data_IF_547428650948
#
_entry.id   IF_547428650948
#
_cell.length_a   1.000
_cell.length_b   1.000
_cell.length_c   1.000
_cell.angle_alpha   90.00
_cell.angle_beta   90.00
_cell.angle_gamma   90.00
#
_symmetry.space_group_name_H-M   'P 1'
#
loop_
_entity.id
_entity.type
_entity.pdbx_description
1 polymer ?
#
# COMPACT_ATOMS: atom_id res chain seq x y z
N UNK A 1 -9.25 18.71 20.51
CA UNK A 1 -9.67 18.47 18.87
C UNK A 1 -11.60 18.32 19.11
N UNK A 2 -12.49 19.20 18.76
CA UNK A 2 -13.74 19.02 19.01
C UNK A 2 -14.12 18.13 17.86
N UNK A 3 -14.86 16.80 17.85
CA UNK A 3 -15.44 15.76 16.71
C UNK A 3 -16.82 16.59 16.01
N UNK A 4 -17.24 17.47 17.03
CA UNK A 4 -18.71 18.28 16.35
C UNK A 4 -17.95 19.13 15.31
N UNK A 5 -16.97 19.93 15.49
CA UNK A 5 -16.31 21.23 14.55
C UNK A 5 -15.58 20.17 13.44
N UNK A 6 -14.82 18.82 13.18
CA UNK A 6 -14.33 18.43 12.44
C UNK A 6 -15.49 17.49 11.49
N UNK A 7 -16.90 17.31 11.87
CA UNK A 7 -17.50 17.15 11.11
C UNK A 7 -18.34 17.95 10.36
N UNK A 8 -18.56 19.36 10.46
CA UNK A 8 -19.03 20.06 10.19
C UNK A 8 -18.13 21.13 9.57
N UNK A 9 -16.73 20.72 9.49
CA UNK A 9 -15.42 21.50 8.49
C UNK A 9 -15.33 20.98 7.12
N UNK A 10 -15.99 19.55 6.84
CA UNK A 10 -15.74 19.04 5.97
C UNK A 10 -17.25 18.25 5.29
N UNK A 11 -16.88 17.04 3.99
CA UNK A 11 -17.97 16.55 3.67
C UNK A 11 -18.05 15.12 4.06
N UNK A 12 -18.47 14.58 5.68
CA UNK A 12 -18.31 13.19 6.35
C UNK A 12 -18.93 12.26 5.20
N UNK A 13 -19.74 12.07 4.70
CA UNK A 13 -20.00 11.10 3.69
C UNK A 13 -19.20 10.99 2.50
N UNK A 14 -18.75 11.67 1.98
CA UNK A 14 -17.60 11.82 1.22
C UNK A 14 -16.19 10.82 1.71
N UNK A 15 -16.00 11.30 2.91
CA UNK A 15 -14.80 10.71 3.92
C UNK A 15 -14.51 9.52 3.62
N UNK A 16 -16.04 9.34 4.36
CA UNK A 16 -16.42 7.58 4.77
C UNK A 16 -16.50 6.64 3.40
N UNK A 17 -17.29 7.38 2.23
CA UNK A 17 -16.93 6.99 0.97
C UNK A 17 -15.66 6.23 -0.04
N UNK A 18 -14.76 7.67 0.59
CA UNK A 18 -13.41 7.35 0.20
C UNK A 18 -12.93 6.31 1.00
N UNK A 19 -12.83 6.22 2.38
CA UNK A 19 -12.57 5.21 3.19
C UNK A 19 -12.47 3.76 2.68
N UNK A 20 -14.19 3.57 2.73
CA UNK A 20 -15.00 2.39 2.01
C UNK A 20 -14.30 1.62 0.65
N UNK A 21 -14.14 2.64 -0.52
CA UNK A 21 -14.07 2.66 -1.68
C UNK A 21 -12.22 2.41 -1.47
N UNK A 22 -11.43 2.77 -1.17
CA UNK A 22 -10.18 2.49 -0.64
C UNK A 22 -10.04 1.42 -0.35
N UNK A 23 -10.72 0.46 1.02
CA UNK A 23 -10.69 -0.61 2.04
C UNK A 23 -10.92 -1.86 1.08
N UNK A 24 -12.46 -1.44 0.32
CA UNK A 24 -12.66 -2.72 -0.41
C UNK A 24 -11.90 -2.83 -1.88
N UNK A 25 -11.27 -1.74 -2.67
CA UNK A 25 -10.47 -1.88 -3.44
C UNK A 25 -9.07 -2.42 -2.87
N UNK A 26 -8.45 -2.28 -1.85
CA UNK A 26 -7.32 -2.77 -1.34
C UNK A 26 -7.57 -4.31 -0.94
N UNK A 27 -9.11 -4.79 -0.71
CA UNK A 27 -9.19 -6.11 0.09
C UNK A 27 -8.61 -6.87 -1.55
N UNK A 28 -9.75 -6.13 -2.66
CA UNK A 28 -9.16 -6.91 -4.50
C UNK A 28 -8.00 -6.93 -4.37
N UNK A 29 -7.21 -6.22 -4.30
CA UNK A 29 -6.01 -5.56 -4.97
C UNK A 29 -5.11 -7.27 -4.19
N UNK A 30 -5.13 -7.19 -3.47
CA UNK A 30 -4.22 -7.99 -2.52
C UNK A 30 -4.91 -9.50 -3.00
N UNK A 31 -5.89 -9.89 -3.32
CA UNK A 31 -6.61 -11.06 -3.57
C UNK A 31 -6.25 -12.61 -4.02
N UNK A 32 -5.59 -12.33 -4.87
CA UNK A 32 -4.49 -13.26 -5.47
C UNK A 32 -3.44 -13.90 -4.23
N UNK A 33 -2.63 -12.91 -3.64
CA UNK A 33 -1.89 -13.26 -2.59
C UNK A 33 -2.29 -13.58 -1.43
N UNK A 34 -3.65 -13.94 -0.99
CA UNK A 34 -4.51 -13.86 0.05
C UNK A 34 -4.92 -15.62 0.04
N UNK A 35 -5.18 -15.86 -1.48
CA UNK A 35 -5.80 -16.75 -2.23
C UNK A 35 -4.51 -17.92 -2.73
N UNK A 36 -3.10 -17.52 -2.63
CA UNK A 36 -2.04 -17.73 -3.57
C UNK A 36 -1.84 -19.31 -3.04
N UNK A 37 -2.42 -19.90 -1.80
CA UNK A 37 -1.97 -21.48 -0.58
C UNK A 37 -3.19 -21.97 -1.72
N UNK A 38 -4.36 -21.81 -2.16
CA UNK A 38 -4.97 -22.58 -3.28
C UNK A 38 -4.80 -22.51 -4.77
N UNK A 39 -4.62 -21.37 -5.16
CA UNK A 39 -4.15 -21.57 -6.58
C UNK A 39 -2.83 -22.09 -7.00
N UNK A 40 -1.82 -22.03 -6.07
CA UNK A 40 -0.67 -22.79 -6.47
C UNK A 40 -0.64 -24.21 -6.62
N UNK A 41 -1.39 -25.19 -5.89
CA UNK A 41 -1.38 -26.97 -5.87
C UNK A 41 -2.05 -26.97 -7.64
N UNK A 42 -2.45 -26.01 -8.00
CA UNK A 42 -3.69 -26.14 -9.11
C UNK A 42 -2.56 -26.10 -10.58
N UNK A 43 -1.31 -25.37 -10.47
CA UNK A 43 -0.61 -25.01 -11.60
C UNK A 43 0.90 -25.32 -11.22
N UNK A 44 1.44 -26.41 -10.17
CA UNK A 44 2.29 -26.51 -10.00
C UNK A 44 4.04 -25.70 -9.79
N UNK A 45 3.19 -24.31 -9.40
CA UNK A 45 4.30 -22.94 -9.54
C UNK A 45 5.90 -23.30 -8.46
N UNK A 46 6.52 -23.07 -9.53
CA UNK A 46 8.30 -23.08 -8.69
C UNK A 46 7.78 -21.54 -7.95
N UNK A 47 8.90 -21.22 -6.92
CA UNK A 47 9.07 -20.24 -5.86
C UNK A 47 9.18 -18.79 -6.60
N UNK A 48 9.76 -18.97 -8.02
CA UNK A 48 10.00 -17.72 -8.90
C UNK A 48 8.48 -17.82 -9.35
N UNK A 49 7.43 -18.12 -9.95
CA UNK A 49 6.82 -18.32 -10.61
C UNK A 49 5.25 -17.73 -9.04
N UNK A 50 5.60 -18.42 -7.88
CA UNK A 50 4.80 -17.83 -6.88
C UNK A 50 5.15 -16.41 -6.54
N UNK A 51 6.14 -15.79 -7.18
CA UNK A 51 6.44 -14.64 -6.51
C UNK A 51 6.01 -13.86 -7.81
N UNK A 52 6.28 -14.20 -8.76
CA UNK A 52 5.75 -12.99 -9.74
C UNK A 52 3.81 -12.88 -10.15
N UNK A 53 3.33 -14.19 -9.67
CA UNK A 53 1.98 -14.26 -9.48
C UNK A 53 1.11 -13.01 -8.31
N UNK A 54 1.58 -13.41 -6.98
CA UNK A 54 1.41 -12.15 -6.02
C UNK A 54 1.88 -10.91 -6.65
N UNK A 55 3.16 -10.41 -7.19
CA UNK A 55 3.83 -9.44 -7.48
C UNK A 55 2.65 -8.59 -8.39
N UNK A 56 2.37 -9.62 -9.10
CA UNK A 56 1.54 -9.16 -10.72
C UNK A 56 0.77 -7.96 -10.49
N UNK A 57 -0.45 -8.23 -9.56
CA UNK A 57 -1.77 -7.29 -9.00
C UNK A 57 -0.86 -5.85 -8.51
N UNK A 58 0.53 -6.19 -7.64
CA UNK A 58 1.15 -4.67 -7.00
C UNK A 58 1.76 -4.29 -8.31
N UNK A 59 2.14 -4.72 -9.78
CA UNK A 59 2.61 -3.97 -11.02
C UNK A 59 1.76 -3.36 -11.16
N UNK A 60 0.52 -4.05 -11.46
CA UNK A 60 -0.55 -3.38 -11.97
C UNK A 60 -0.99 -1.84 -11.42
N UNK A 61 -0.88 -2.12 -9.99
CA UNK A 61 -1.38 -0.86 -9.18
C UNK A 61 -0.44 0.21 -9.20
N UNK A 62 0.90 0.11 -9.39
CA UNK A 62 1.96 0.70 -9.73
C UNK A 62 1.84 1.69 -11.09
N UNK A 63 1.47 1.00 -12.20
CA UNK A 63 1.57 1.82 -13.50
C UNK A 63 -0.17 2.38 -13.17
N UNK A 64 -1.36 1.80 -13.24
CA UNK A 64 -2.48 2.08 -13.17
C UNK A 64 -2.70 3.52 -12.19
N UNK A 65 -1.70 3.33 -10.55
CA UNK A 65 -1.97 5.03 -9.96
C UNK A 65 -1.59 5.69 -10.64
N UNK A 66 -0.38 6.07 -11.64
CA UNK A 66 0.06 7.45 -12.33
C UNK A 66 -1.49 7.26 -13.24
N UNK A 67 -2.04 6.57 -14.12
CA UNK A 67 -3.45 6.21 -15.04
C UNK A 67 -4.61 7.26 -13.84
N UNK A 68 -5.00 6.63 -13.29
CA UNK A 68 -5.86 7.26 -11.85
C UNK A 68 -5.39 8.26 -11.17
N UNK A 69 -4.42 8.80 -11.24
CA UNK A 69 -4.26 9.96 -10.55
C UNK A 69 -4.57 11.15 -11.36
N UNK A 70 -3.60 11.06 -12.73
CA UNK A 70 -4.65 12.06 -13.61
C UNK A 70 -5.57 12.03 -14.32
N UNK A 71 -6.59 11.27 -14.17
CA UNK A 71 -7.64 11.47 -14.22
C UNK A 71 -8.03 12.06 -13.61
N UNK A 72 -7.92 11.88 -11.81
CA UNK A 72 -8.12 12.30 -10.96
C UNK A 72 -8.57 13.99 -11.18
N UNK A 73 -7.04 14.31 -11.22
CA UNK A 73 -6.77 16.02 -11.48
C UNK A 73 -7.73 16.41 -12.53
N UNK A 74 -8.11 15.47 -13.60
CA UNK A 74 -8.69 15.70 -14.96
C UNK A 74 -10.44 15.46 -14.75
N UNK A 75 -10.91 14.45 -14.51
CA UNK A 75 -12.13 14.30 -14.61
C UNK A 75 -13.00 14.12 -13.49
N UNK A 76 -12.12 14.61 -12.34
CA UNK A 76 -12.71 14.73 -10.55
C UNK A 76 -12.56 13.09 -9.86
N UNK A 77 -12.14 13.46 -8.73
CA UNK A 77 -11.85 12.62 -8.23
C UNK A 77 -13.32 11.30 -8.08
N UNK A 78 -14.46 11.71 -7.76
CA UNK A 78 -15.55 10.99 -7.98
C UNK A 78 -15.92 10.14 -9.23
N UNK A 79 -15.88 10.81 -10.16
CA UNK A 79 -15.60 9.93 -12.03
C UNK A 79 -14.78 9.20 -11.73
N UNK A 80 -13.57 9.58 -11.71
CA UNK A 80 -12.61 8.66 -11.67
C UNK A 80 -12.49 7.30 -10.45
N UNK A 81 -12.96 7.84 -9.21
CA UNK A 81 -13.31 6.66 -8.33
C UNK A 81 -14.71 5.29 -9.20
N UNK A 82 -15.87 5.92 -9.64
CA UNK A 82 -16.67 5.32 -9.83
C UNK A 82 -15.84 4.49 -11.59
N UNK A 83 -15.44 4.90 -12.15
CA UNK A 83 -14.68 4.49 -13.30
C UNK A 83 -13.96 3.05 -12.77
N UNK A 84 -12.96 3.52 -11.85
CA UNK A 84 -12.49 2.37 -11.09
C UNK A 84 -12.76 1.19 -10.83
N UNK A 85 -14.12 1.57 -10.18
CA UNK A 85 -14.62 0.29 -9.49
C UNK A 85 -15.69 -0.19 -10.53
N UNK A 86 -16.06 0.39 -11.30
CA UNK A 86 -16.39 -0.47 -12.62
C UNK A 86 -15.74 -1.08 -13.79
N UNK A 87 -14.78 -0.44 -13.59
CA UNK A 87 -13.21 -1.59 -14.10
C UNK A 87 -12.65 -2.69 -13.02
N UNK A 88 -12.83 -2.74 -11.48
CA UNK A 88 -12.35 -3.57 -10.95
C UNK A 88 -13.67 -4.83 -11.35
N UNK A 89 -14.92 -5.08 -11.72
CA UNK A 89 -15.75 -5.96 -11.85
C UNK A 89 -14.81 -6.92 -12.73
N UNK A 90 -14.53 -6.45 -13.65
CA UNK A 90 -13.54 -7.06 -15.32
C UNK A 90 -12.77 -7.96 -14.70
N UNK A 91 -11.56 -7.58 -13.91
CA UNK A 91 -10.90 -8.86 -13.40
C UNK A 91 -11.75 -9.84 -12.48
N UNK A 92 -12.13 -8.91 -11.51
CA UNK A 92 -13.09 -10.18 -10.88
C UNK A 92 -13.76 -11.24 -11.86
N UNK A 93 -15.04 -10.61 -12.35
CA UNK A 93 -15.00 -11.67 -13.12
C UNK A 93 -14.56 -12.97 -13.86
N UNK A 94 -13.76 -11.85 -14.62
CA UNK A 94 -12.69 -12.98 -15.27
C UNK A 94 -11.83 -13.84 -14.40
N UNK A 95 -11.64 -13.77 -13.12
CA UNK A 95 -10.85 -14.36 -12.23
C UNK A 95 -11.79 -15.64 -11.85
N UNK A 96 -13.33 -14.98 -11.54
CA UNK A 96 -14.41 -16.10 -11.26
C UNK A 96 -14.99 -16.76 -12.73
N UNK A 97 -14.34 -16.43 -13.97
CA UNK A 97 -15.20 -17.45 -15.19
C UNK A 97 -14.05 -17.82 -15.94
N UNK A 98 -12.90 -17.27 -16.17
CA UNK A 98 -12.53 -17.92 -17.79
C UNK A 98 -10.32 -17.81 -16.94
N UNK A 99 -10.02 -17.53 -15.84
CA UNK A 99 -8.87 -17.82 -15.43
C UNK A 99 -8.47 -19.68 -15.12
N UNK A 100 -8.26 -20.30 -15.90
CA UNK A 100 -8.02 -22.04 -16.28
C UNK A 100 -6.24 -21.66 -16.45
N UNK A 101 -5.88 -20.96 -16.59
CA UNK A 101 -4.53 -20.97 -16.75
C UNK A 101 -3.55 -20.05 -16.08
N UNK A 102 -2.23 -20.08 -15.87
CA UNK A 102 -1.06 -19.22 -14.82
C UNK A 102 -1.12 -17.92 -15.72
N UNK A 103 -1.07 -17.85 -17.41
CA UNK A 103 -0.97 -16.46 -18.05
C UNK A 103 -1.90 -16.01 -18.12
N UNK A 104 -3.40 -16.49 -18.04
CA UNK A 104 -4.66 -15.79 -17.77
C UNK A 104 -4.69 -15.28 -16.32
N UNK A 105 -4.17 -15.62 -15.45
CA UNK A 105 -4.68 -15.67 -14.08
C UNK A 105 -3.62 -14.60 -13.68
N UNK A 106 -2.36 -14.42 -14.29
CA UNK A 106 -1.45 -13.12 -14.22
C UNK A 106 -1.53 -11.83 -14.84
N UNK A 107 -2.71 -12.31 -16.13
CA UNK A 107 -3.50 -11.07 -16.77
C UNK A 107 -4.75 -10.69 -15.85
N UNK A 108 -5.22 -11.14 -15.30
CA UNK A 108 -6.33 -11.13 -13.82
C UNK A 108 -5.28 -10.48 -13.15
N UNK A 109 -4.44 -10.88 -12.37
CA UNK A 109 -3.59 -10.00 -12.12
C UNK A 109 -3.28 -8.76 -11.86
N UNK A 110 -2.56 -8.52 -13.29
CA UNK A 110 -2.43 -7.04 -13.75
C UNK A 110 -3.54 -5.97 -13.84
N UNK A 111 -4.94 -6.42 -14.45
CA UNK A 111 -5.94 -5.84 -14.45
C UNK A 111 -6.47 -5.39 -12.94
N UNK A 112 -6.36 -6.28 -11.84
CA UNK A 112 -6.64 -6.02 -10.82
C UNK A 112 -6.00 -4.83 -10.03
N UNK A 113 -4.64 -4.66 -10.26
CA UNK A 113 -4.11 -3.23 -10.33
C UNK A 113 -4.71 -1.90 -10.48
N UNK A 114 -6.36 -2.13 -11.16
CA UNK A 114 -6.69 -1.17 -10.99
C UNK A 114 -7.44 -0.56 -9.73
N UNK A 115 -7.70 -1.81 -8.86
CA UNK A 115 -8.05 -1.22 -7.43
C UNK A 115 -7.02 -1.26 -6.19
N UNK A 116 -5.75 -1.74 -6.75
CA UNK A 116 -4.73 -0.61 -6.35
C UNK A 116 -3.84 0.47 -6.54
N UNK A 117 -4.52 0.94 -7.70
CA UNK A 117 -4.64 2.29 -8.25
C UNK A 117 -5.38 3.39 -7.18
N UNK A 118 -6.95 2.92 -6.59
CA UNK A 118 -7.72 3.82 -5.65
C UNK A 118 -6.95 4.72 -4.80
N UNK A 119 -6.13 4.30 -4.16
CA UNK A 119 -5.30 5.21 -3.23
C UNK A 119 -5.32 6.62 -4.09
N UNK A 120 -4.89 6.76 -5.43
CA UNK A 120 -4.86 8.09 -5.86
C UNK A 120 -6.16 8.77 -6.29
N UNK A 121 -7.15 7.99 -5.90
CA UNK A 121 -8.34 8.67 -5.79
C UNK A 121 -8.93 9.19 -4.61
N UNK A 122 -8.82 8.30 -3.63
CA UNK A 122 -9.93 8.25 -2.43
C UNK A 122 -8.84 9.34 -1.40
N UNK A 123 -7.80 9.63 -1.53
CA UNK A 123 -6.82 10.26 -0.50
C UNK A 123 -7.28 12.05 -1.31
N UNK A 124 -6.87 12.30 -2.57
CA UNK A 124 -7.24 13.79 -3.28
C UNK A 124 -9.06 13.72 -2.65
N UNK A 125 -9.78 12.64 -2.69
CA UNK A 125 -11.45 13.08 -2.89
C UNK A 125 -11.63 13.28 -1.43
N UNK A 126 -11.08 12.82 -0.48
CA UNK A 126 -10.95 12.97 1.31
C UNK A 126 -10.51 14.35 1.80
N UNK A 127 -9.36 14.08 1.17
CA UNK A 127 -8.43 15.49 1.79
C UNK A 127 -8.94 17.07 1.02
N UNK A 128 -9.64 17.35 -0.13
CA UNK A 128 -10.14 17.80 -0.40
C UNK A 128 -11.57 19.21 0.17
N UNK A 129 -11.73 18.02 1.03
CA UNK A 129 -13.56 18.64 1.67
C UNK A 129 -12.34 19.38 3.02
N UNK A 130 -11.65 19.12 3.68
CA UNK A 130 -11.18 19.52 4.92
C UNK A 130 -10.24 20.67 4.88
N UNK A 131 -10.51 22.10 5.52
CA UNK A 131 -9.20 22.32 5.77
C UNK A 131 -8.05 22.46 6.50
N UNK A 132 -6.99 23.08 5.65
CA UNK A 132 -5.82 22.47 6.63
C UNK A 132 -5.50 21.85 7.66
N UNK A 133 -5.87 22.37 8.83
CA UNK A 133 -5.82 21.95 10.10
C UNK A 133 -6.92 20.72 10.42
N UNK A 134 -7.62 20.35 9.63
CA UNK A 134 -8.07 19.21 9.42
C UNK A 134 -7.49 18.27 8.44
N UNK A 135 -6.89 18.38 7.84
CA UNK A 135 -6.97 17.44 6.81
C UNK A 135 -6.03 16.39 6.93
N UNK A 136 -5.05 15.94 8.03
CA UNK A 136 -4.03 15.60 8.84
C UNK A 136 -4.89 14.32 9.41
N UNK A 137 -5.86 14.85 9.73
CA UNK A 137 -6.81 13.26 10.47
C UNK A 137 -8.32 12.93 8.69
N UNK A 138 -8.67 13.71 7.98
CA UNK A 138 -9.31 13.10 7.08
C UNK A 138 -8.45 12.23 6.44
N UNK A 139 -7.18 12.89 5.84
CA UNK A 139 -6.02 11.53 5.39
C UNK A 139 -5.96 10.56 5.54
N UNK A 140 -5.92 10.33 7.07
CA UNK A 140 -5.31 9.57 8.16
C UNK A 140 -6.67 8.45 8.22
N UNK A 141 -8.38 8.85 8.10
CA UNK A 141 -9.20 7.69 7.72
C UNK A 141 -9.28 7.52 6.71
N UNK A 142 -9.22 8.15 5.85
CA UNK A 142 -9.10 7.62 4.15
C UNK A 142 -7.80 6.64 4.25
N UNK A 143 -6.86 7.03 4.42
CA UNK A 143 -5.71 6.17 4.33
C UNK A 143 -5.86 4.83 5.32
N UNK A 144 -6.54 4.54 6.19
CA UNK A 144 -7.03 3.71 7.48
C UNK A 144 -7.65 2.43 6.26
N UNK A 145 -7.80 2.46 4.99
CA UNK A 145 -8.27 1.81 4.01
C UNK A 145 -7.32 0.48 3.30
N UNK A 146 -6.07 0.81 4.18
CA UNK A 146 -5.02 -0.22 4.08
C UNK A 146 -5.41 -1.17 4.97
N UNK A 147 -6.71 -0.71 6.05
CA UNK A 147 -7.32 -2.15 6.16
C UNK A 147 -7.56 -3.52 5.39
N UNK A 148 -7.96 -2.93 4.17
CA UNK A 148 -8.62 -4.10 3.43
C UNK A 148 -7.78 -4.94 2.87
N UNK A 149 -6.73 -4.91 2.74
CA UNK A 149 -5.58 -6.18 3.16
C UNK A 149 -6.18 -7.15 4.15
N UNK A 150 -6.33 -6.86 5.39
CA UNK A 150 -5.97 -7.71 6.42
C UNK A 150 -7.89 -8.23 6.34
N UNK A 151 -8.74 -7.53 5.58
CA UNK A 151 -9.86 -8.61 5.05
C UNK A 151 -9.67 -9.25 3.60
N UNK A 152 -8.97 -9.43 3.44
CA UNK A 152 -8.63 -10.51 2.26
C UNK A 152 -7.70 -11.67 2.66
N UNK A 153 -6.76 -10.96 3.56
CA UNK A 153 -6.25 -12.46 4.51
C UNK A 153 -7.05 -13.16 5.21
N UNK A 154 -7.77 -12.77 6.08
CA UNK A 154 -8.59 -13.27 6.97
C UNK A 154 -9.99 -13.81 5.97
N UNK A 155 -10.44 -13.63 5.18
CA UNK A 155 -11.68 -13.79 4.64
C UNK A 155 -11.44 -14.70 3.48
N UNK A 156 -10.65 -14.36 2.66
CA UNK A 156 -10.29 -15.33 1.32
C UNK A 156 -10.13 -16.77 1.34
N UNK A 157 -9.27 -16.94 2.15
CA UNK A 157 -8.48 -18.61 2.63
C UNK A 157 -9.64 -19.56 3.09
N UNK A 158 -10.46 -18.71 3.78
CA UNK A 158 -11.88 -19.41 4.55
C UNK A 158 -13.02 -19.87 3.19
N UNK A 159 -13.06 -18.76 2.46
CA UNK A 159 -13.92 -18.93 1.53
C UNK A 159 -13.47 -19.77 0.20
N UNK A 160 -12.30 -19.49 0.50
CA UNK A 160 -11.81 -20.92 -0.84
C UNK A 160 -11.93 -21.99 -0.43
N UNK A 161 -11.28 -22.10 1.13
CA UNK A 161 -11.55 -23.26 1.46
C UNK A 161 -13.07 -24.35 1.49
N UNK A 162 -14.33 -23.25 1.52
CA UNK A 162 -15.61 -23.72 1.24
C UNK A 162 -15.67 -23.99 -0.44
N UNK A 163 -15.61 -22.65 -0.94
CA UNK A 163 -16.21 -22.79 -2.52
C UNK A 163 -14.91 -23.11 -3.61
N UNK A 164 -13.72 -23.13 -3.05
CA UNK A 164 -13.03 -22.98 -4.22
C UNK A 164 -12.48 -21.64 -4.46
N UNK A 165 -11.40 -21.05 -4.81
CA UNK A 165 -10.20 -20.14 -4.85
C UNK A 165 -11.46 -19.12 -6.20
N UNK A 166 -11.95 -19.71 -7.19
CA UNK A 166 -12.34 -19.15 -8.27
C UNK A 166 -13.86 -18.21 -7.73
N UNK A 167 -14.59 -18.99 -6.71
CA UNK A 167 -15.57 -18.48 -6.20
C UNK A 167 -15.69 -17.42 -5.61
N UNK A 168 -14.06 -17.05 -4.97
CA UNK A 168 -14.13 -15.99 -3.61
C UNK A 168 -13.91 -14.77 -4.59
N UNK A 169 -13.39 -14.71 -6.22
CA UNK A 169 -13.13 -13.80 -7.15
C UNK A 169 -14.72 -13.17 -7.89
N UNK A 170 -15.62 -14.13 -7.69
CA UNK A 170 -17.03 -13.64 -7.85
C UNK A 170 -17.65 -13.27 -6.76
N UNK A 171 -17.47 -13.91 -5.67
CA UNK A 171 -18.05 -13.35 -4.60
C UNK A 171 -17.67 -11.99 -3.94
N UNK A 172 -16.75 -11.45 -3.83
CA UNK A 172 -15.55 -9.81 -4.36
C UNK A 172 -16.21 -9.21 -5.10
N UNK A 173 -17.41 -9.37 -5.68
CA UNK A 173 -18.17 -8.52 -7.07
C UNK A 173 -19.08 -8.31 -5.63
N UNK A 174 -19.38 -8.88 -4.86
CA UNK A 174 -20.85 -7.95 -3.66
C UNK A 174 -20.30 -6.97 -3.15
N UNK A 175 -19.37 -6.94 -2.38
CA UNK A 175 -18.81 -5.87 -1.83
C UNK A 175 -18.03 -4.40 -2.67
N UNK A 176 -17.57 -4.98 -4.23
CA UNK A 176 -17.34 -4.28 -4.78
C UNK A 176 -18.49 -3.07 -4.85
N UNK A 177 -19.86 -3.81 -5.87
CA UNK A 177 -20.81 -3.25 -5.87
C UNK A 177 -21.64 -2.74 -5.28
N UNK A 178 -21.41 -3.06 -3.57
CA UNK A 178 -21.96 -2.23 -3.10
C UNK A 178 -21.32 -1.13 -2.70
N UNK A 179 -20.22 -1.12 -2.52
CA UNK A 179 -19.26 0.10 -2.65
C UNK A 179 -19.79 0.98 -3.60
N UNK A 180 -19.77 0.50 -4.84
CA UNK A 180 -19.92 1.40 -6.00
C UNK A 180 -21.29 2.54 -5.77
N UNK A 181 -22.37 1.86 -5.40
CA UNK A 181 -23.61 2.07 -5.07
C UNK A 181 -23.67 3.06 -4.19
N UNK A 182 -23.07 2.94 -3.23
CA UNK A 182 -22.41 3.69 -1.60
C UNK A 182 -21.49 4.95 -1.93
N UNK A 183 -21.00 4.52 -2.74
CA UNK A 183 -19.96 5.87 -3.24
C UNK A 183 -20.22 6.16 -4.37
N UNK A 184 -21.60 6.00 -4.90
CA UNK A 184 -22.49 6.88 -6.01
C UNK A 184 -23.59 8.12 -5.40
N UNK A 185 -24.03 7.00 -4.53
CA UNK A 185 -24.86 7.98 -3.65
C UNK A 185 -24.35 9.09 -3.08
N UNK A 186 -23.28 8.91 -1.95
CA UNK A 186 -22.11 9.31 -0.58
C UNK A 186 -21.06 10.47 -1.10
N UNK A 187 -20.33 9.88 -2.51
CA UNK A 187 -19.38 10.69 -3.06
C UNK A 187 -19.90 11.89 -3.77
N UNK A 188 -19.12 13.34 -3.64
CA UNK A 188 -19.42 14.27 -3.54
C UNK A 188 -17.50 14.82 -4.23
N UNK A 189 -17.44 15.69 -5.45
CA UNK A 189 -16.34 16.56 -5.71
C UNK A 189 -16.60 17.58 -4.68
N UNK A 190 -14.90 17.98 -4.14
CA UNK A 190 -15.06 19.26 -3.71
C UNK A 190 -15.23 20.52 -4.55
N UNK A 191 -15.71 21.73 -4.10
CA UNK A 191 -15.93 22.63 -4.76
C UNK A 191 -14.68 23.28 -4.59
N UNK A 192 -13.09 23.06 -4.11
CA UNK A 192 -12.15 23.39 -3.95
C UNK A 192 -11.58 22.38 -5.00
N UNK A 193 -11.47 22.69 -6.15
CA UNK A 193 -10.89 21.38 -6.99
C UNK A 193 -9.43 21.95 -7.63
N UNK A 194 -8.30 21.86 -7.16
CA UNK A 194 -7.51 22.44 -8.34
C UNK A 194 -7.57 22.29 -9.65
N UNK A 195 -7.10 23.23 -10.29
CA UNK A 195 -7.52 23.50 -12.03
C UNK A 195 -6.52 22.32 -12.58
N UNK A 196 -6.90 21.37 -13.42
CA UNK A 196 -6.07 20.49 -14.03
C UNK A 196 -4.61 20.79 -14.39
N UNK A 197 -3.51 19.77 -13.75
CA UNK A 197 -2.41 20.36 -14.35
C UNK A 197 -1.84 19.70 -15.62
N UNK A 198 -0.95 20.40 -16.29
CA UNK A 198 -0.17 19.76 -17.86
C UNK A 198 0.69 18.70 -17.41
N UNK A 199 0.86 17.90 -18.14
CA UNK A 199 1.59 16.66 -18.15
C UNK A 199 3.13 16.75 -17.92
N UNK A 200 3.72 17.80 -18.40
CA UNK A 200 5.15 18.72 -18.19
C UNK A 200 5.23 18.64 -17.16
N UNK A 201 4.09 19.23 -16.08
CA UNK A 201 4.35 19.53 -14.57
C UNK A 201 5.06 17.92 -13.70
N UNK A 202 4.18 16.91 -14.17
CA UNK A 202 4.33 15.29 -14.00
C UNK A 202 6.06 15.02 -14.17
N UNK A 203 6.03 14.96 -15.47
CA UNK A 203 7.94 14.58 -15.88
C UNK A 203 9.14 16.04 -15.20
N UNK A 204 8.25 17.32 -14.91
CA UNK A 204 9.38 18.28 -13.80
C UNK A 204 9.05 17.67 -12.13
N UNK A 205 8.90 16.82 -11.65
CA UNK A 205 9.19 16.04 -10.51
C UNK A 205 10.15 15.07 -10.69
N UNK A 206 9.75 14.51 -11.79
CA UNK A 206 10.88 13.64 -12.22
C UNK A 206 12.69 13.66 -12.36
N UNK A 207 12.58 15.28 -12.45
CA UNK A 207 13.63 15.86 -12.41
C UNK A 207 14.32 16.30 -11.00
N UNK A 208 13.25 16.50 -10.00
CA UNK A 208 14.18 16.78 -9.29
C UNK A 208 14.97 15.35 -8.02
N UNK A 209 15.64 15.20 -7.72
CA UNK A 209 16.68 14.57 -7.12
C UNK A 209 15.76 14.20 -5.61
N UNK A 210 14.67 14.93 -5.19
CA UNK A 210 14.70 14.55 -3.68
C UNK A 210 12.90 13.70 -3.99
N UNK A 211 12.32 13.77 -5.26
CA UNK A 211 11.73 13.18 -5.17
C UNK A 211 11.95 11.28 -6.04
N UNK A 212 12.98 11.32 -6.29
CA UNK A 212 13.43 9.96 -6.24
C UNK A 212 13.63 9.56 -4.32
N UNK A 213 14.33 10.14 -3.69
CA UNK A 213 14.38 9.52 -2.58
C UNK A 213 13.46 9.56 -1.99
N UNK A 214 12.75 10.47 -1.98
CA UNK A 214 11.14 9.50 -1.39
C UNK A 214 10.68 8.25 -2.38
N UNK A 215 10.99 8.46 -3.52
CA UNK A 215 10.39 6.91 -4.16
C UNK A 215 11.10 6.42 -3.58
N UNK A 216 12.60 6.05 -3.10
CA UNK A 216 13.21 4.92 -2.62
C UNK A 216 12.57 4.70 -1.07
N UNK A 217 12.34 5.46 -0.35
CA UNK A 217 12.25 5.56 1.08
C UNK A 217 10.61 4.79 1.32
N UNK A 218 9.65 5.34 0.27
CA UNK A 218 8.32 4.73 -0.13
C UNK A 218 8.65 2.96 -0.66
N UNK A 219 9.22 3.29 -1.74
CA UNK A 219 9.29 1.86 -2.07
C UNK A 219 10.12 0.89 -0.75
N UNK A 220 10.71 1.17 0.43
CA UNK A 220 11.35 0.58 0.96
C UNK A 220 9.72 0.43 2.16
N UNK A 221 9.37 1.56 2.34
CA UNK A 221 7.81 1.07 3.90
C UNK A 221 6.88 0.75 3.15
N UNK A 222 5.91 1.09 1.79
CA UNK A 222 4.69 1.14 1.10
C UNK A 222 5.00 -0.33 0.21
N UNK A 223 6.12 -0.73 -0.35
CA UNK A 223 6.07 -1.47 -1.21
C UNK A 223 6.60 -2.70 -0.05
N UNK A 224 7.60 -2.63 1.01
CA UNK A 224 7.58 -3.56 2.12
C UNK A 224 6.59 -3.88 2.70
N UNK A 225 6.07 -3.22 2.65
CA UNK A 225 4.77 -3.35 3.53
C UNK A 225 3.16 -4.66 3.04
N UNK A 226 3.26 -3.46 1.78
CA UNK A 226 2.40 -4.83 1.01
C UNK A 226 3.01 -5.88 -0.25
N UNK A 227 3.89 -5.91 -0.21
CA UNK A 227 5.13 -7.34 -0.72
C UNK A 227 4.86 -8.37 0.51
N UNK A 228 5.43 -7.85 1.43
CA UNK A 228 4.92 -8.86 2.44
C UNK A 228 3.37 -9.33 2.89
N UNK A 229 2.95 -8.49 3.15
CA UNK A 229 1.07 -8.45 3.25
C UNK A 229 0.63 -9.79 1.60
N UNK A 230 1.21 -9.64 0.78
CA UNK A 230 1.12 -10.13 -0.58
C UNK A 230 1.27 -11.97 -0.03
N UNK A 231 2.80 -11.81 0.27
CA UNK A 231 3.73 -13.02 0.42
C UNK A 231 3.27 -14.03 1.74
N UNK A 232 3.44 -13.03 2.83
CA UNK A 232 2.85 -13.84 3.97
C UNK A 232 2.47 -15.35 4.08
N UNK A 233 0.86 -15.28 3.63
CA UNK A 233 0.15 -16.66 3.12
C UNK A 233 0.81 -17.74 3.08
N UNK A 234 1.28 -17.38 1.98
CA UNK A 234 2.47 -18.70 1.06
C UNK A 234 4.19 -18.63 1.80
N UNK A 235 4.32 -17.71 2.64
CA UNK A 235 5.63 -18.18 3.59
C UNK A 235 4.99 -19.01 5.16
N UNK A 236 4.13 -18.40 5.14
CA UNK A 236 3.98 -19.64 6.81
C UNK A 236 3.26 -20.49 6.11
N UNK A 237 2.84 -20.59 5.29
CA UNK A 237 2.38 -22.51 4.43
C UNK A 237 3.70 -22.98 4.01
N UNK A 238 4.60 -22.69 3.53
CA UNK A 238 5.18 -22.96 2.95
C UNK A 238 6.83 -23.39 3.87
N UNK A 239 6.59 -22.78 4.90
CA UNK A 239 8.56 -22.63 5.71
C UNK A 239 7.59 -23.46 6.87
N UNK A 240 6.37 -23.25 7.34
CA UNK A 240 6.01 -24.05 8.69
C UNK A 240 5.08 -25.14 8.57
N UNK A 241 4.87 -24.76 7.91
CA UNK A 241 3.76 -26.22 6.97
C UNK A 241 2.24 -26.22 7.85
N UNK A 242 2.23 -24.60 7.97
CA UNK A 242 0.55 -24.48 8.66
C UNK A 242 -0.35 -24.55 7.87
N UNK A 243 -1.90 -24.85 7.66
CA UNK A 243 -3.24 -24.94 7.00
C UNK A 243 -3.30 -23.77 6.07
N UNK A 244 -3.93 -23.29 5.59
CA UNK A 244 -3.38 -22.17 4.16
C UNK A 244 -4.33 -21.19 5.20
N UNK A 245 -5.89 -21.54 5.92
CA UNK A 245 -6.68 -20.90 6.57
C UNK A 245 -5.65 -19.80 7.34
N UNK A 246 -4.76 -21.12 8.48
CA UNK A 246 -3.73 -20.02 9.35
C UNK A 246 -3.31 -19.46 8.77
N UNK A 247 -2.64 -19.92 7.71
CA UNK A 247 -1.50 -18.86 7.22
C UNK A 247 -1.57 -17.67 6.96
N UNK A 248 -3.24 -17.34 6.36
CA UNK A 248 -3.90 -16.16 6.06
C UNK A 248 -4.54 -15.64 7.72
N UNK A 249 -4.58 -16.31 8.32
CA UNK A 249 -4.85 -15.26 9.70
C UNK A 249 -3.49 -14.86 10.42
N UNK A 250 -2.61 -15.78 10.45
CA UNK A 250 -1.30 -15.08 10.40
C UNK A 250 -0.86 -13.95 9.87
N UNK A 251 -0.44 -13.85 8.60
CA UNK A 251 -0.70 -13.03 7.71
C UNK A 251 -1.59 -11.83 8.20
N UNK A 252 -2.87 -11.86 8.69
CA UNK A 252 -3.58 -10.80 8.77
C UNK A 252 -2.99 -10.07 10.55
N UNK A 253 -2.74 -10.71 11.30
CA UNK A 253 -2.11 -10.26 12.25
C UNK A 253 -1.39 -9.25 12.11
N UNK A 254 0.07 -9.59 10.85
CA UNK A 254 0.68 -8.53 10.43
C UNK A 254 0.05 -7.80 9.49
N UNK A 255 -0.38 -7.87 9.09
CA UNK A 255 -1.13 -6.66 7.90
C UNK A 255 -1.57 -5.54 8.60
N UNK A 256 -2.72 -6.38 10.63
CA UNK A 256 -3.80 -5.18 10.75
C UNK A 256 -2.35 -4.58 11.81
N UNK A 257 -1.17 -5.08 12.12
CA UNK A 257 -0.33 -3.85 12.89
C UNK A 257 0.89 -2.88 12.21
N UNK A 258 0.36 -3.30 10.68
CA UNK A 258 1.04 -2.46 9.60
C UNK A 258 -0.21 -1.53 8.90
N UNK A 259 -1.13 -1.37 8.99
CA UNK A 259 -2.56 -0.69 8.46
C UNK A 259 -2.11 -0.21 9.31
N UNK A 260 -2.64 -0.58 10.58
CA UNK A 260 -3.30 0.38 12.01
C UNK A 260 -2.31 1.40 12.56
N UNK A 261 -0.61 1.56 12.23
CA UNK A 261 0.07 1.82 12.64
C UNK A 261 0.39 3.33 11.70
N UNK A 262 -0.08 3.17 10.60
CA UNK A 262 0.40 4.22 9.29
C UNK A 262 0.24 5.69 10.29
N UNK A 263 -1.53 6.25 10.32
CA UNK A 263 -1.76 7.18 11.19
C UNK A 263 -0.46 7.63 12.08
N UNK A 264 -0.71 6.80 13.41
CA UNK A 264 0.60 6.47 13.96
C UNK A 264 1.57 7.34 13.96
N UNK A 265 2.24 6.84 12.90
CA UNK A 265 3.88 7.17 12.23
C UNK A 265 3.80 8.40 11.92
N UNK A 266 2.88 9.01 11.24
CA UNK A 266 2.41 10.40 10.56
C UNK A 266 2.57 10.99 12.03
N UNK A 267 1.33 11.02 12.67
CA UNK A 267 1.75 11.88 14.10
C UNK A 267 2.84 12.15 14.64
N UNK A 268 3.70 10.13 15.13
CA UNK A 268 4.92 10.63 15.50
C UNK A 268 5.79 11.29 14.43
N UNK A 269 5.91 11.49 13.30
CA UNK A 269 6.74 11.79 12.49
C UNK A 269 6.93 13.76 12.74
N UNK A 270 5.50 14.56 12.86
CA UNK A 270 5.26 15.47 13.44
C UNK A 270 5.69 16.19 14.81
N UNK A 271 5.94 14.86 15.78
CA UNK A 271 6.63 15.81 17.18
C UNK A 271 8.22 15.21 17.25
N UNK A 272 8.58 14.20 16.75
CA UNK A 272 9.83 14.05 16.86
C UNK A 272 10.62 13.81 15.35
N UNK A 273 10.06 14.48 14.70
CA UNK A 273 10.73 14.80 13.15
C UNK A 273 10.83 13.32 12.00
N UNK A 274 9.99 13.45 11.25
CA UNK A 274 10.66 13.04 9.94
C UNK A 274 11.30 12.28 9.67
N UNK A 275 12.71 12.68 9.55
CA UNK A 275 13.86 12.47 9.20
C UNK A 275 14.61 11.58 10.49
N UNK A 276 14.29 11.72 11.84
CA UNK A 276 14.72 10.90 12.82
C UNK A 276 13.54 9.92 13.23
N UNK A 277 12.45 9.87 12.74
CA UNK A 277 11.93 8.49 13.04
C UNK A 277 12.03 7.45 11.97
N UNK A 278 12.01 8.02 10.63
CA UNK A 278 12.09 7.46 9.66
C UNK A 278 13.34 6.48 9.60
N UNK A 279 14.70 7.19 10.25
CA UNK A 279 15.95 6.75 9.91
C UNK A 279 15.47 5.32 11.09
N UNK A 280 14.91 5.34 12.28
CA UNK A 280 14.82 4.37 13.26
C UNK A 280 13.99 3.73 13.13
N UNK A 281 13.20 3.81 12.22
CA UNK A 281 12.08 2.62 11.03
C UNK A 281 12.59 2.04 10.60
N UNK A 282 13.52 2.54 9.52
CA UNK A 282 14.62 1.33 8.60
C UNK A 282 15.44 0.49 9.07
N UNK A 283 16.50 1.13 10.31
CA UNK A 283 16.87 0.02 10.89
C UNK A 283 16.12 -0.79 11.76
N UNK A 284 15.20 -0.13 12.29
CA UNK A 284 14.33 -1.46 12.99
C UNK A 284 14.12 -2.26 12.18
N UNK A 285 13.20 -2.16 10.59
CA UNK A 285 12.75 -3.09 9.99
C UNK A 285 14.13 -3.60 9.35
N UNK A 286 15.51 -3.14 8.98
CA UNK A 286 16.39 -4.34 8.72
C UNK A 286 16.96 -4.83 9.53
N UNK A 287 16.64 -4.72 11.29
CA UNK A 287 16.95 -5.46 12.31
C UNK A 287 16.26 -6.82 12.36
N UNK A 288 14.79 -6.51 12.37
CA UNK A 288 13.52 -7.49 12.13
C UNK A 288 13.50 -8.65 10.99
N UNK A 289 14.14 -7.59 10.14
CA UNK A 289 14.42 -8.81 8.82
C UNK A 289 15.36 -9.73 8.84
N UNK A 290 16.25 -9.26 9.36
CA UNK A 290 17.63 -9.86 8.93
C UNK A 290 17.60 -11.15 10.48
N UNK A 291 16.49 -10.76 11.57
CA UNK A 291 16.45 -11.60 12.73
C UNK A 291 15.08 -13.05 11.86
N UNK A 292 14.37 -12.58 10.83
CA UNK A 292 13.76 -13.17 10.52
C UNK A 292 14.21 -14.62 9.42
N UNK A 293 14.86 -13.84 8.98
CA UNK A 293 16.58 -14.64 7.87
C UNK A 293 17.01 -15.52 8.60
N UNK A 294 17.08 -15.83 9.78
CA UNK A 294 17.50 -17.09 10.44
C UNK A 294 15.86 -18.15 10.91
N UNK A 295 15.65 -17.81 10.04
CA UNK A 295 13.86 -18.81 10.59
C UNK A 295 13.62 -19.30 11.61
N UNK A 296 13.11 -18.55 12.76
CA UNK A 296 13.14 -18.47 13.87
C UNK A 296 11.40 -19.65 13.90
N UNK A 297 11.49 -20.33 14.86
CA UNK A 297 9.91 -21.04 15.23
C UNK A 297 8.92 -20.19 15.04
N UNK A 298 7.72 -20.78 14.58
CA UNK A 298 6.51 -19.76 14.01
C UNK A 298 6.03 -19.13 14.91
N UNK A 299 6.28 -19.06 16.44
CA UNK A 299 5.76 -18.09 17.50
C UNK A 299 6.68 -16.70 17.03
N UNK A 300 8.15 -16.50 17.15
CA UNK A 300 9.41 -15.83 16.67
C UNK A 300 9.03 -15.28 15.59
N UNK A 301 8.87 -16.00 14.43
CA UNK A 301 8.41 -15.57 12.99
C UNK A 301 7.24 -14.32 13.37
N UNK A 302 6.46 -14.96 13.51
CA UNK A 302 5.17 -13.93 13.47
C UNK A 302 5.44 -12.92 14.20
N UNK A 303 6.37 -12.87 15.54
CA UNK A 303 6.52 -11.98 16.25
C UNK A 303 7.18 -10.75 15.50
N UNK A 304 7.96 -11.19 14.77
CA UNK A 304 9.20 -10.40 14.05
C UNK A 304 8.25 -9.72 12.82
N UNK A 305 7.66 -10.63 12.74
CA UNK A 305 6.96 -9.83 11.09
C UNK A 305 5.99 -9.09 11.61
N UNK A 306 5.74 -9.12 12.40
CA UNK A 306 4.20 -8.32 13.18
C UNK A 306 4.88 -6.98 13.39
N UNK A 307 6.65 -7.38 13.85
CA UNK A 307 6.95 -5.83 13.89
C UNK A 307 7.51 -5.42 13.15
N UNK A 308 8.25 -6.08 12.33
CA UNK A 308 8.63 -4.85 10.77
C UNK A 308 6.76 -4.23 9.86
N UNK A 309 6.36 -5.34 9.82
CA UNK A 309 5.12 -4.70 9.06
C UNK A 309 4.30 -3.49 9.93
N UNK A 310 4.55 -3.99 11.21
CA UNK A 310 3.83 -2.06 12.40
C UNK A 310 5.34 -1.51 11.94
N UNK A 311 6.74 -1.58 12.14
CA UNK A 311 7.51 -0.39 11.57
C UNK A 311 7.60 0.17 10.20
N UNK A 312 6.81 -0.60 9.26
CA UNK A 312 6.45 0.06 7.97
C UNK A 312 5.46 0.81 7.85
N UNK A 313 4.62 0.28 8.16
CA UNK A 313 3.35 1.05 8.85
C UNK A 313 3.13 2.27 9.21
N UNK A 314 4.22 2.58 10.20
CA UNK A 314 4.52 3.77 10.56
C UNK A 314 5.87 4.51 9.82
N UNK A 315 6.41 3.82 9.05
CA UNK A 315 6.68 4.46 8.30
C UNK A 315 6.67 4.74 6.53
N UNK A 316 5.23 4.60 6.75
CA UNK A 316 4.25 5.05 5.71
C UNK A 316 4.21 5.91 6.10
N UNK A 317 3.20 6.45 6.87
CA UNK A 317 3.25 7.64 7.41
C UNK A 317 4.11 8.60 7.73
N UNK A 318 5.11 8.61 8.01
CA UNK A 318 6.54 9.13 8.36
C UNK A 318 7.20 9.31 6.72
N UNK A 319 7.22 9.30 5.43
CA UNK A 319 7.15 9.90 4.67
C UNK A 319 6.47 10.74 3.68
N UNK A 320 5.01 10.22 4.49
CA UNK A 320 4.07 11.58 3.77
C UNK A 320 4.13 12.79 4.57
N UNK A 321 4.83 12.45 6.33
CA UNK A 321 4.70 14.33 6.68
C UNK A 321 5.76 14.91 6.11
N UNK A 322 6.79 14.28 5.25
CA UNK A 322 8.04 14.60 4.71
C UNK A 322 8.13 15.33 3.65
N UNK A 323 6.96 14.72 2.09
CA UNK A 323 6.34 14.77 1.31
C UNK A 323 6.13 15.85 1.01
N UNK A 324 5.18 16.62 2.14
CA UNK A 324 4.49 17.73 1.47
C UNK A 324 4.88 19.21 1.83
N UNK A 325 6.05 18.75 2.60
CA UNK A 325 6.94 20.03 3.28
C UNK A 325 8.07 20.67 2.14
N UNK A 326 8.37 19.04 1.08
CA UNK A 326 9.71 19.67 0.13
C UNK A 326 8.14 19.97 -1.35
N UNK A 327 7.70 19.59 -1.55
CA UNK A 327 6.71 19.84 -2.27
C UNK A 327 4.84 20.26 -2.34
N UNK A 328 4.92 21.34 -1.76
CA UNK A 328 3.71 21.74 -1.52
C UNK A 328 2.95 22.37 -2.25
N UNK A 329 3.44 23.09 -3.35
CA UNK A 329 2.66 22.60 -4.86
C UNK A 329 2.63 21.69 -5.29
N UNK A 330 2.86 20.49 -5.69
CA UNK A 330 3.20 19.67 -6.65
C UNK A 330 2.71 18.52 -5.52
N UNK A 331 2.09 18.94 -4.59
CA UNK A 331 1.89 17.42 -4.01
C UNK A 331 0.94 16.33 -4.44
N UNK A 332 0.08 16.39 -5.16
CA UNK A 332 -0.94 15.73 -5.94
C UNK A 332 -0.05 14.53 -7.01
N UNK A 333 0.54 15.07 -7.95
CA UNK A 333 1.53 14.74 -9.00
C UNK A 333 2.91 13.77 -8.04
N UNK A 334 3.27 14.35 -7.07
CA UNK A 334 4.89 13.98 -6.31
C UNK A 334 4.01 12.54 -5.41
N UNK A 335 3.06 12.48 -4.87
CA UNK A 335 2.03 11.59 -4.17
C UNK A 335 2.02 10.65 -5.16
N UNK A 336 1.31 11.11 -6.30
CA UNK A 336 0.84 9.98 -7.52
C UNK A 336 2.60 8.78 -7.97
N UNK A 337 3.62 9.65 -8.25
CA UNK A 337 5.01 8.93 -8.42
C UNK A 337 5.64 8.23 -7.30
N UNK A 338 5.57 9.05 -6.10
CA UNK A 338 5.92 8.31 -4.92
C UNK A 338 5.37 6.84 -4.79
N UNK A 339 4.01 7.27 -4.86
CA UNK A 339 3.12 5.92 -4.50
C UNK A 339 3.23 5.00 -5.22
N UNK A 340 3.65 5.22 -6.79
CA UNK A 340 3.69 4.12 -7.75
C UNK A 340 5.32 3.57 -7.84
N UNK A 341 6.45 4.68 -7.50
CA UNK A 341 7.30 4.10 -6.81
C UNK A 341 7.05 2.77 -5.43
N UNK A 342 6.33 3.01 -4.72
CA UNK A 342 6.06 2.37 -3.10
C UNK A 342 5.36 0.89 -4.26
N UNK A 343 4.79 1.34 -5.35
CA UNK A 343 4.06 0.15 -5.87
C UNK A 343 4.71 -0.66 -6.57
N UNK A 344 6.43 -0.61 -7.37
CA UNK A 344 7.18 -1.15 -7.77
C UNK A 344 7.71 -1.63 -6.82
N UNK A 345 8.37 -1.45 -5.69
CA UNK A 345 9.15 -1.83 -4.46
C UNK A 345 8.23 -3.46 -3.86
N UNK A 346 6.77 -2.74 -3.73
CA UNK A 346 5.83 -3.67 -3.49
C UNK A 346 5.89 -5.23 -4.38
N UNK A 347 5.98 -4.83 -6.08
CA UNK A 347 6.05 -5.97 -6.60
C UNK A 347 7.57 -6.70 -7.01
N UNK A 348 8.37 -5.57 -6.79
CA UNK A 348 10.12 -6.77 -6.48
C UNK A 348 10.46 -7.69 -5.14
N UNK A 349 9.58 -7.13 -3.83
CA UNK A 349 9.63 -7.89 -2.87
C UNK A 349 9.03 -9.48 -3.19
N UNK A 350 8.24 -9.95 -3.48
CA UNK A 350 7.34 -11.18 -3.98
C UNK A 350 8.55 -12.03 -5.05
N UNK A 351 8.73 -10.90 -5.96
CA UNK A 351 9.73 -11.40 -6.51
C UNK A 351 11.00 -12.18 -6.70
N UNK A 352 11.77 -11.15 -5.35
CA UNK A 352 12.96 -11.14 -4.48
C UNK A 352 13.16 -12.83 -3.42
N UNK A 353 11.58 -12.34 -3.22
CA UNK A 353 11.96 -13.99 -2.10
C UNK A 353 11.65 -14.78 -2.79
N UNK A 354 10.87 -15.19 -4.23
CA UNK A 354 10.69 -16.36 -4.84
C UNK A 354 12.02 -16.59 -5.47
N UNK A 355 12.23 -15.74 -6.69
CA UNK A 355 13.29 -16.00 -7.14
C UNK A 355 14.49 -16.42 -6.37
N UNK A 356 14.88 -15.86 -5.30
CA UNK A 356 15.74 -16.47 -4.08
C UNK A 356 15.83 -17.62 -3.95
N UNK A 357 14.69 -17.88 -2.94
CA UNK A 357 14.08 -19.51 -2.85
C UNK A 357 14.39 -20.14 -3.78
N UNK A 358 14.13 -20.44 -5.09
CA UNK A 358 14.72 -20.73 -6.22
C UNK A 358 15.45 -21.14 -6.77
N UNK A 359 16.26 -20.06 -6.61
CA UNK A 359 18.09 -20.40 -6.60
C UNK A 359 18.62 -21.29 -5.42
N UNK A 360 18.11 -20.50 -4.18
CA UNK A 360 19.13 -20.83 -2.88
C UNK A 360 18.35 -22.81 -2.00
N UNK A 361 17.04 -22.71 -2.57
CA UNK A 361 16.21 -23.63 -1.47
C UNK A 361 15.57 -22.63 -0.24
N UNK A 362 16.02 -21.61 0.12
CA UNK A 362 15.59 -20.88 1.09
C UNK A 362 15.46 -19.87 1.13
N UNK A 363 14.23 -19.04 1.54
CA UNK A 363 13.86 -17.72 1.80
C UNK A 363 14.67 -16.28 1.95
N UNK A 364 16.09 -17.15 2.82
CA UNK A 364 16.66 -16.64 3.49
C UNK A 364 17.19 -15.28 3.04
N UNK A 365 17.79 -15.67 1.88
CA UNK A 365 18.34 -14.76 0.90
C UNK A 365 17.75 -13.31 0.96
N UNK A 366 16.05 -13.76 0.35
CA UNK A 366 15.41 -12.32 0.01
C UNK A 366 14.90 -11.59 1.11
N UNK A 367 15.11 -12.10 2.29
CA UNK A 367 14.75 -11.26 3.74
C UNK A 367 16.26 -10.43 3.54
N UNK A 368 17.42 -10.94 3.53
CA UNK A 368 18.92 -10.43 4.05
C UNK A 368 18.73 -9.46 2.75
N UNK A 369 18.44 -9.92 1.43
CA UNK A 369 18.43 -8.37 0.69
C UNK A 369 17.64 -7.19 1.10
N UNK A 370 16.43 -7.19 1.68
CA UNK A 370 15.48 -6.54 2.09
C UNK A 370 16.00 -5.62 3.27
N UNK A 371 16.52 -6.75 4.19
CA UNK A 371 17.18 -5.93 5.55
C UNK A 371 18.33 -4.87 5.19
N UNK A 372 19.16 -5.29 4.24
CA UNK A 372 20.26 -4.46 3.69
C UNK A 372 19.26 -3.63 2.97
N UNK A 373 18.28 -3.28 2.04
CA UNK A 373 17.53 -2.29 1.08
C UNK A 373 17.01 -1.48 2.09
N UNK A 374 16.51 -1.99 3.79
CA UNK A 374 16.38 -0.83 4.55
C UNK A 374 17.52 -0.59 5.20
N UNK A 375 18.60 -0.91 5.93
CA UNK A 375 19.81 -0.35 5.98
C UNK A 375 20.83 0.72 5.08
N UNK A 376 20.72 0.55 3.97
CA UNK A 376 20.64 1.40 2.70
C UNK A 376 19.84 2.43 2.72
N UNK A 377 18.38 2.53 2.86
CA UNK A 377 17.77 3.49 2.97
C UNK A 377 17.80 4.73 4.30
N UNK A 378 17.93 4.47 5.15
CA UNK A 378 18.52 4.68 6.48
C UNK A 378 20.26 5.66 5.90
N UNK A 379 21.11 5.11 5.90
CA UNK A 379 21.97 5.73 5.54
C UNK A 379 22.24 6.39 4.73
N UNK A 380 21.43 6.63 3.28
CA UNK A 380 21.06 7.21 2.23
C UNK A 380 20.29 8.50 3.33
N UNK A 381 19.74 8.19 4.04
CA UNK A 381 18.36 9.46 4.56
C UNK A 381 19.30 9.96 5.68
N UNK A 382 20.34 9.59 6.30
CA UNK A 382 21.25 10.37 7.21
C UNK A 382 22.41 11.53 6.32
N UNK A 383 22.13 10.80 4.88
CA UNK A 383 23.38 11.58 4.47
C UNK A 383 22.41 13.04 3.55
N UNK A 384 21.48 12.78 3.17
CA UNK A 384 20.31 13.85 2.55
C UNK A 384 19.71 14.43 3.31
N UNK A 385 19.87 14.39 4.72
CA UNK A 385 18.78 15.05 5.86
C UNK A 385 19.93 16.47 5.93
N UNK A 386 21.36 15.96 5.60
CA UNK A 386 22.22 17.49 6.29
C UNK A 386 21.98 18.24 4.98
N UNK A 387 21.07 18.15 3.59
CA UNK A 387 20.81 18.83 2.52
C UNK A 387 19.21 19.77 3.00
N UNK A 388 18.61 18.77 3.09
CA UNK A 388 17.32 18.98 3.65
C UNK A 388 16.78 19.88 4.99
N UNK A 389 17.56 19.51 6.12
CA UNK A 389 17.71 20.33 7.19
C UNK A 389 18.23 21.78 6.62
N UNK A 390 17.16 23.17 7.26
CA UNK A 390 17.76 24.00 6.52
C UNK A 390 16.79 24.71 5.42
N UNK A 391 16.32 23.97 4.61
CA UNK A 391 16.27 24.15 3.06
C UNK A 391 14.77 24.02 3.25
N UNK A 392 14.36 23.06 3.64
CA UNK A 392 12.50 22.90 3.87
C UNK A 392 12.08 22.50 5.28
N UNK A 393 13.05 21.53 5.75
CA UNK A 393 12.53 21.25 6.96
C UNK A 393 13.46 21.73 8.41
N UNK A 394 13.01 21.73 9.51
CA UNK A 394 13.64 22.55 10.78
C UNK A 394 14.70 20.71 11.12
N UNK A 395 15.55 20.61 12.09
CA UNK A 395 16.22 19.83 12.42
C UNK A 395 15.26 18.56 12.59
N UNK A 396 15.97 17.72 12.22
CA UNK A 396 15.26 15.96 12.32
C UNK A 396 14.46 15.53 11.81
N UNK A 397 13.58 16.49 10.80
CA UNK A 397 12.92 16.83 9.76
C UNK A 397 11.43 17.36 10.14
N UNK A 398 11.26 17.97 11.53
CA UNK A 398 10.41 18.89 11.77
C UNK A 398 9.63 19.83 10.60
N UNK A 399 8.36 20.23 10.81
CA UNK A 399 7.93 21.01 10.21
C UNK A 399 8.69 22.41 10.46
N UNK A 400 9.39 23.44 9.34
CA UNK A 400 9.69 24.89 9.77
C UNK A 400 8.22 25.70 10.45
N UNK A 401 8.90 25.83 12.21
CA UNK A 401 8.41 26.97 12.73
C UNK A 401 8.06 28.30 11.87
N UNK A 402 6.72 28.51 11.76
CA UNK A 402 6.23 29.90 10.90
C UNK A 402 7.03 30.89 11.95
N UNK A 403 8.30 31.66 11.52
CA UNK A 403 8.91 32.87 12.05
C UNK A 403 7.49 33.97 12.35
N UNK A 404 6.91 34.03 13.81
CA UNK A 404 6.00 34.75 14.45
C UNK A 404 6.11 36.05 14.40
#
# INVERSE_FOLDING_TARGET
MNLRDFRRAGHLPTLLSAFLYFDVSFMVWVLIGALANFIVPDYGLSPAAKGLLVGTPILGGAILRLVLGVMTDRLGARRTGLIGLALTVVPLALGWLWADSFPKLLLVGLLLGVAGASFAVALPLAGRWYPPQYQGLALGIAGAGNSGTALATLFAPRLAALWGWQAVFGLALIPVVLTALIFCACAKDSPNQPAPRPLAEYVGVLRDRDAWWFCLFYSVTFGGFVGLASFLPMFFRDQYGVSAVRAGTLATVCVVAGSFLRPVGGHLADRLGGIRLLTGLFLGVGLTLFAVAWLPPLSGAVGLLCTAAGLLGLGNGAVFQLVPQRFPKEIGVVTGVVGAAGGLGGFCLPMLLGGLKDLTGSPTGGFLVFAAAAGASAAVLVCVARAWEGAFVARGGLAPQEAG
#
